data_IF_666155374686
#
_entry.id   IF_666155374686
#
_cell.length_a   1.000
_cell.length_b   1.000
_cell.length_c   1.000
_cell.angle_alpha   90.00
_cell.angle_beta   90.00
_cell.angle_gamma   90.00
#
_symmetry.space_group_name_H-M   'P 1'
#
loop_
_entity.id
_entity.type
_entity.pdbx_description
1 polymer ?
#
# COMPACT_ATOMS: atom_id res chain seq x y z
N UNK A 1 4.82 -25.77 -9.75
CA UNK A 1 3.88 -25.99 -8.68
C UNK A 1 3.45 -27.58 -8.71
N UNK A 2 3.09 -28.28 -9.89
CA UNK A 2 2.97 -29.58 -10.09
C UNK A 2 3.96 -30.78 -9.37
N UNK A 3 5.07 -30.36 -10.14
CA UNK A 3 6.48 -30.72 -9.57
C UNK A 3 6.57 -31.80 -8.39
N UNK A 4 6.08 -30.61 -7.29
CA UNK A 4 6.53 -31.32 -5.88
C UNK A 4 5.15 -31.68 -5.59
N UNK A 5 4.37 -31.72 -5.49
CA UNK A 5 3.04 -32.59 -5.29
C UNK A 5 3.25 -34.46 -5.82
N UNK A 6 3.62 -33.99 -6.72
CA UNK A 6 3.81 -35.76 -7.56
C UNK A 6 4.68 -36.37 -6.70
N UNK A 7 5.87 -35.64 -5.85
CA UNK A 7 6.35 -36.71 -5.23
C UNK A 7 6.37 -36.80 -3.83
N UNK A 8 5.47 -36.11 -3.43
CA UNK A 8 5.26 -36.56 -1.69
C UNK A 8 4.35 -37.91 -1.20
N UNK A 9 4.51 -38.42 -0.40
CA UNK A 9 3.57 -39.14 -0.14
C UNK A 9 1.69 -38.95 -0.26
N UNK A 10 1.19 -40.45 -0.59
CA UNK A 10 -0.62 -39.57 -0.83
C UNK A 10 -0.97 -39.07 0.57
N UNK A 11 -1.07 -39.04 1.61
CA UNK A 11 -1.08 -38.58 2.97
C UNK A 11 -0.86 -37.16 3.16
N UNK A 12 0.40 -36.56 2.85
CA UNK A 12 0.71 -35.56 3.12
C UNK A 12 0.62 -34.65 1.50
N UNK A 13 0.63 -35.17 0.30
CA UNK A 13 0.03 -34.38 -0.46
C UNK A 13 -1.58 -33.81 -0.58
N UNK A 14 -2.47 -34.88 0.45
CA UNK A 14 -3.50 -34.20 0.72
C UNK A 14 -3.60 -33.35 1.89
N UNK A 15 -2.96 -33.32 2.21
CA UNK A 15 -2.78 -32.04 3.48
C UNK A 15 -1.96 -30.96 3.00
N UNK A 16 -1.79 -31.10 1.88
CA UNK A 16 -0.72 -29.77 1.67
C UNK A 16 -1.70 -28.94 0.59
N UNK A 17 -2.00 -29.91 -0.22
CA UNK A 17 -3.72 -29.20 -0.83
C UNK A 17 -4.93 -28.72 -0.13
N UNK A 18 -5.26 -29.50 0.96
CA UNK A 18 -5.92 -28.69 1.77
C UNK A 18 -5.19 -27.56 2.27
N UNK A 19 -4.02 -27.40 2.93
CA UNK A 19 -3.43 -26.11 3.60
C UNK A 19 -3.26 -24.84 1.94
N UNK A 20 -3.01 -25.31 1.50
CA UNK A 20 -3.27 -24.51 0.43
C UNK A 20 -4.53 -23.50 -0.04
N UNK A 21 -5.42 -24.83 0.03
CA UNK A 21 -7.03 -23.92 -0.19
C UNK A 21 -7.43 -23.61 0.77
N UNK A 22 -6.78 -23.62 2.14
CA UNK A 22 -7.01 -22.81 3.19
C UNK A 22 -6.70 -21.39 3.10
N UNK A 23 -5.19 -21.48 2.93
CA UNK A 23 -4.75 -20.55 2.58
C UNK A 23 -5.21 -19.75 1.95
N UNK A 24 -5.44 -19.98 0.19
CA UNK A 24 -6.15 -19.39 -0.85
C UNK A 24 -7.70 -18.49 0.19
N UNK A 25 -8.68 -19.45 0.32
CA UNK A 25 -9.87 -19.17 1.37
C UNK A 25 -9.28 -18.35 2.14
N UNK A 26 -8.26 -18.20 3.40
CA UNK A 26 -7.86 -17.18 3.99
C UNK A 26 -7.86 -15.35 3.32
N UNK A 27 -7.45 -15.48 2.16
CA UNK A 27 -6.68 -14.21 1.58
C UNK A 27 -8.37 -13.54 0.51
N UNK A 28 -8.92 -14.79 -0.18
CA UNK A 28 -10.46 -14.51 -0.69
C UNK A 28 -11.44 -14.03 0.33
N UNK A 29 -11.26 -14.54 1.62
CA UNK A 29 -12.39 -13.88 2.82
C UNK A 29 -11.74 -12.72 3.28
N UNK A 30 -10.89 -12.43 2.79
CA UNK A 30 -10.30 -10.74 3.86
C UNK A 30 -10.64 -9.87 3.04
N UNK A 31 -10.25 -10.44 1.53
CA UNK A 31 -10.48 -9.47 -0.04
C UNK A 31 -11.97 -8.99 0.17
N UNK A 32 -12.84 -9.94 0.30
CA UNK A 32 -14.60 -10.15 0.09
C UNK A 32 -14.86 -8.96 1.24
N UNK A 33 -13.99 -8.90 2.71
CA UNK A 33 -14.89 -8.65 3.33
C UNK A 33 -14.41 -7.03 3.29
N UNK A 34 -13.16 -6.64 2.95
CA UNK A 34 -12.96 -5.24 2.69
C UNK A 34 -13.81 -5.03 1.87
N UNK A 35 -14.06 -5.29 0.26
CA UNK A 35 -14.51 -4.87 -0.57
C UNK A 35 -15.67 -4.81 -0.17
N UNK A 36 -16.88 -5.75 1.02
CA UNK A 36 -18.09 -5.09 1.52
C UNK A 36 -18.05 -4.09 2.56
N UNK A 37 -16.74 -3.83 3.03
CA UNK A 37 -17.03 -2.74 4.36
C UNK A 37 -16.75 -1.50 3.58
N UNK A 38 -16.01 -1.17 2.95
CA UNK A 38 -15.53 -0.15 1.55
C UNK A 38 -17.17 0.41 0.96
N UNK A 39 -17.53 -0.55 0.35
CA UNK A 39 -19.08 -0.54 -0.77
C UNK A 39 -19.62 0.37 0.54
N UNK A 40 -20.12 -0.59 1.30
CA UNK A 40 -21.45 -0.03 2.65
C UNK A 40 -20.84 1.61 2.94
N UNK A 41 -19.52 1.22 4.06
CA UNK A 41 -18.83 2.45 4.54
C UNK A 41 -19.07 3.57 3.76
N UNK A 42 -17.98 3.47 3.00
CA UNK A 42 -17.49 4.61 2.19
C UNK A 42 -18.67 4.93 0.90
N UNK A 43 -19.22 4.60 0.06
CA UNK A 43 -20.21 4.68 -0.52
C UNK A 43 -21.67 4.59 -0.15
N UNK A 44 -22.03 3.88 0.31
CA UNK A 44 -23.56 3.82 0.74
C UNK A 44 -23.90 4.70 1.74
N UNK A 45 -23.29 4.36 2.88
CA UNK A 45 -23.75 5.48 4.15
C UNK A 45 -23.48 6.90 3.69
N UNK A 46 -22.76 6.97 2.97
CA UNK A 46 -21.91 7.92 2.65
C UNK A 46 -22.92 9.04 1.70
N UNK A 47 -23.03 8.43 0.85
CA UNK A 47 -24.00 9.24 -0.35
C UNK A 47 -25.26 8.88 -0.38
N UNK A 48 -25.68 7.54 -0.26
CA UNK A 48 -27.29 6.81 -0.55
C UNK A 48 -28.29 6.54 0.63
N UNK A 49 -27.70 6.01 1.71
CA UNK A 49 -27.94 5.12 3.08
C UNK A 49 -28.15 5.46 3.99
N UNK A 50 -28.49 6.86 4.20
CA UNK A 50 -28.95 7.49 5.50
C UNK A 50 -30.22 6.99 6.21
N UNK A 51 -31.11 6.15 5.92
CA UNK A 51 -31.95 5.79 6.22
C UNK A 51 -32.01 4.06 6.18
N UNK A 52 -30.96 3.15 5.89
CA UNK A 52 -30.97 1.62 5.51
C UNK A 52 -30.80 0.99 6.68
N UNK A 53 -31.63 0.18 7.35
CA UNK A 53 -31.04 -0.92 8.33
C UNK A 53 -30.16 -1.32 8.30
N UNK A 54 -29.43 -2.32 9.64
CA UNK A 54 -28.34 -2.68 9.47
C UNK A 54 -28.73 -4.17 8.61
N UNK A 55 -29.45 -4.76 8.89
CA UNK A 55 -29.38 -5.94 7.40
C UNK A 55 -29.13 -5.70 6.35
N UNK A 56 -30.18 -4.73 5.90
CA UNK A 56 -29.99 -3.86 4.68
C UNK A 56 -28.59 -3.86 3.99
N UNK A 57 -28.40 -3.50 5.14
CA UNK A 57 -26.67 -2.63 5.16
C UNK A 57 -26.00 -4.02 4.49
N UNK A 58 -25.96 -4.84 5.54
CA UNK A 58 -25.15 -6.22 5.19
C UNK A 58 -25.56 -7.15 3.96
N UNK A 59 -26.58 -7.17 3.73
CA UNK A 59 -27.10 -7.83 1.97
C UNK A 59 -26.46 -6.79 0.77
N UNK A 60 -26.54 -5.41 1.15
CA UNK A 60 -25.86 -4.66 -0.22
C UNK A 60 -24.41 -4.98 -0.05
N UNK A 61 -23.97 -5.09 1.23
CA UNK A 61 -21.84 -5.65 1.33
C UNK A 61 -22.50 -6.94 0.48
N UNK A 62 -22.76 -8.11 0.88
CA UNK A 62 -22.97 -9.23 0.30
C UNK A 62 -22.83 -9.11 -1.37
N UNK A 63 -23.73 -8.61 -1.79
CA UNK A 63 -24.34 -8.17 -3.31
C UNK A 63 -23.01 -7.73 -3.68
N UNK A 64 -22.41 -6.39 -3.00
CA UNK A 64 -21.07 -5.66 -3.65
C UNK A 64 -19.74 -6.81 -3.71
N UNK A 65 -19.70 -7.45 -2.45
CA UNK A 65 -18.70 -8.45 -2.91
C UNK A 65 -18.76 -9.68 -3.71
N UNK A 66 -20.10 -10.38 -4.26
CA UNK A 66 -20.11 -11.35 -5.27
C UNK A 66 -20.23 -10.52 -6.78
N UNK A 67 -20.65 -8.95 -6.87
CA UNK A 67 -20.24 -8.58 -7.60
C UNK A 67 -18.66 -8.88 -8.34
N UNK A 68 -18.24 -8.00 -7.19
CA UNK A 68 -16.64 -8.02 -6.87
C UNK A 68 -16.09 -9.29 -7.44
N UNK A 69 -16.24 -10.30 -7.00
CA UNK A 69 -15.85 -11.71 -6.76
C UNK A 69 -15.89 -12.00 -8.30
N UNK A 70 -17.33 -12.02 -9.04
CA UNK A 70 -17.63 -12.27 -10.47
C UNK A 70 -17.02 -11.24 -11.59
N UNK A 71 -16.82 -9.99 -11.10
CA UNK A 71 -15.88 -9.23 -12.18
C UNK A 71 -14.03 -9.56 -12.44
N UNK A 72 -13.95 -10.07 -10.99
CA UNK A 72 -12.52 -10.73 -10.67
C UNK A 72 -12.19 -11.71 -11.61
N UNK A 73 -12.95 -12.59 -11.25
CA UNK A 73 -13.19 -14.17 -11.98
C UNK A 73 -12.78 -13.63 -13.48
N UNK A 74 -14.05 -12.79 -14.22
CA UNK A 74 -14.33 -12.55 -15.55
C UNK A 74 -12.47 -12.06 -16.17
N UNK A 75 -12.30 -11.09 -15.25
CA UNK A 75 -11.20 -10.41 -14.81
C UNK A 75 -9.86 -11.77 -15.58
N UNK A 76 -9.55 -12.30 -14.41
CA UNK A 76 -9.04 -13.35 -14.61
C UNK A 76 -8.65 -14.18 -15.73
N UNK A 77 -9.76 -14.47 -16.60
CA UNK A 77 -9.83 -15.29 -17.71
C UNK A 77 -9.26 -14.86 -18.73
N UNK A 78 -8.85 -13.33 -18.47
CA UNK A 78 -7.91 -12.28 -19.69
C UNK A 78 -6.95 -12.65 -19.39
N UNK A 79 -6.03 -13.76 -18.66
CA UNK A 79 -4.39 -13.72 -18.22
C UNK A 79 -4.30 -14.96 -18.49
N UNK A 80 -3.42 -15.75 -19.58
CA UNK A 80 -2.71 -17.05 -19.92
C UNK A 80 -1.73 -17.27 -18.70
N UNK A 81 -0.99 -16.61 -18.10
CA UNK A 81 0.18 -16.51 -17.65
C UNK A 81 0.12 -16.39 -16.17
N UNK A 82 0.10 -16.30 -15.29
CA UNK A 82 0.26 -16.57 -13.64
C UNK A 82 0.97 -14.80 -13.92
N UNK A 83 2.30 -14.96 -14.20
CA UNK A 83 3.43 -13.77 -14.12
C UNK A 83 2.81 -12.63 -14.87
N UNK A 84 2.17 -12.53 -16.21
CA UNK A 84 1.39 -11.44 -16.49
C UNK A 84 0.33 -11.11 -15.97
N UNK A 85 -0.36 -11.56 -14.88
CA UNK A 85 -1.26 -11.13 -13.86
C UNK A 85 -0.92 -10.59 -12.94
N UNK A 86 0.78 -11.23 -12.39
CA UNK A 86 1.09 -10.57 -11.10
C UNK A 86 2.23 -9.21 -11.56
N UNK A 87 2.56 -9.24 -12.84
CA UNK A 87 3.09 -7.69 -13.48
C UNK A 87 2.19 -6.69 -13.40
N UNK A 88 0.95 -6.73 -14.17
CA UNK A 88 0.11 -6.35 -14.30
C UNK A 88 -0.43 -5.75 -12.91
N UNK A 89 -0.65 -6.53 -11.94
CA UNK A 89 -1.10 -5.88 -10.52
C UNK A 89 -0.09 -5.10 -10.02
N UNK A 90 1.66 -5.15 -10.37
CA UNK A 90 2.58 -4.63 -9.39
C UNK A 90 2.48 -3.30 -9.96
N UNK A 91 2.42 -2.97 -11.44
CA UNK A 91 2.16 -1.79 -12.30
C UNK A 91 0.90 -1.16 -11.73
N UNK A 92 -0.40 -1.48 -11.55
CA UNK A 92 -1.52 -0.53 -10.74
C UNK A 92 -0.81 0.03 -9.39
N UNK A 93 -0.54 -1.53 -8.80
CA UNK A 93 -0.52 -0.79 -7.32
C UNK A 93 0.91 0.35 -7.47
N UNK A 94 1.99 0.17 -7.71
CA UNK A 94 3.01 0.56 -7.74
C UNK A 94 2.96 2.51 -8.04
N UNK A 95 2.62 2.07 -9.60
CA UNK A 95 2.55 3.45 -10.58
C UNK A 95 1.24 4.44 -10.21
N UNK A 96 0.24 3.29 -10.05
CA UNK A 96 -1.05 4.36 -10.16
C UNK A 96 -1.61 4.54 -8.84
N UNK A 97 -1.10 3.55 -7.97
CA UNK A 97 -1.29 4.19 -6.64
C UNK A 97 -0.40 4.70 -5.50
N UNK A 98 0.29 3.85 -5.20
CA UNK A 98 1.80 3.95 -4.47
C UNK A 98 2.85 5.89 -4.86
N UNK A 99 2.66 5.78 -5.97
CA UNK A 99 3.55 7.11 -6.40
C UNK A 99 2.73 8.03 -6.05
N UNK A 100 1.36 8.31 -6.24
CA UNK A 100 0.68 9.49 -6.15
C UNK A 100 0.05 9.31 -4.48
N UNK A 101 -0.12 8.39 -3.61
CA UNK A 101 0.04 8.45 -2.39
C UNK A 101 0.88 9.09 -1.45
N UNK A 102 2.71 8.61 -1.95
CA UNK A 102 3.32 8.75 -1.41
C UNK A 102 3.39 9.93 -1.14
N UNK A 103 3.39 11.06 -2.85
CA UNK A 103 3.36 12.18 -2.77
C UNK A 103 2.60 13.15 -1.60
N UNK A 104 1.51 12.67 -1.66
CA UNK A 104 0.43 13.22 -0.36
C UNK A 104 0.71 13.36 0.39
N UNK A 105 1.34 12.42 1.08
CA UNK A 105 2.24 12.42 2.84
C UNK A 105 3.55 13.27 2.46
N UNK A 106 4.07 13.69 1.31
CA UNK A 106 5.60 13.86 1.65
C UNK A 106 5.54 15.28 0.94
N UNK A 107 4.59 15.91 0.63
CA UNK A 107 4.68 17.00 -0.42
C UNK A 107 3.07 18.04 -0.17
N UNK A 108 3.48 18.58 0.50
CA UNK A 108 2.59 19.74 1.44
C UNK A 108 1.35 20.39 0.28
N UNK A 109 1.96 20.53 -1.45
CA UNK A 109 1.17 21.24 -2.19
C UNK A 109 0.46 19.84 -2.83
N UNK A 110 0.36 18.92 -2.45
CA UNK A 110 -0.17 17.85 -3.52
C UNK A 110 -1.77 17.39 -2.77
N UNK A 111 -2.78 18.35 -3.69
CA UNK A 111 -3.80 18.22 -2.80
C UNK A 111 -4.73 17.01 -3.28
N UNK A 112 -6.11 16.75 -3.06
CA UNK A 112 -7.30 15.94 -3.46
C UNK A 112 -7.08 15.33 -4.43
N UNK A 113 -7.49 16.83 -5.14
CA UNK A 113 -8.16 16.91 -7.18
C UNK A 113 -6.90 16.42 -7.61
N UNK A 114 -5.66 16.73 -7.38
CA UNK A 114 -4.27 16.17 -7.50
C UNK A 114 -4.20 14.64 -7.69
N UNK A 115 -4.60 14.25 -6.32
CA UNK A 115 -4.37 12.90 -6.24
C UNK A 115 -4.80 12.38 -7.29
N UNK A 116 -6.42 12.38 -7.78
CA UNK A 116 -7.37 11.60 -8.29
C UNK A 116 -7.06 11.91 -9.87
N UNK A 117 -6.63 13.07 -10.07
CA UNK A 117 -5.92 13.17 -11.73
C UNK A 117 -4.51 12.41 -11.89
N UNK A 118 -3.90 12.12 -11.14
CA UNK A 118 -2.42 11.36 -10.74
C UNK A 118 -2.92 10.21 -11.20
N UNK A 119 -3.68 9.57 -10.10
CA UNK A 119 -4.15 7.98 -10.53
C UNK A 119 -4.91 7.94 -12.25
N UNK A 120 -5.80 8.83 -12.37
CA UNK A 120 -6.29 8.66 -13.66
C UNK A 120 -5.40 8.84 -14.53
N UNK A 121 -4.45 9.67 -15.17
CA UNK A 121 -3.29 9.82 -15.92
C UNK A 121 -2.25 8.90 -15.96
N UNK A 122 -1.78 8.32 -14.83
CA UNK A 122 -1.06 6.72 -14.28
C UNK A 122 -1.79 5.82 -15.13
N UNK A 123 -2.99 5.80 -15.00
CA UNK A 123 -3.99 4.36 -15.48
C UNK A 123 -3.99 4.23 -17.34
N UNK A 124 -4.05 5.99 -17.60
CA UNK A 124 -3.80 5.92 -18.78
C UNK A 124 -2.07 5.54 -19.49
N UNK A 125 -1.41 6.01 -18.66
CA UNK A 125 -0.13 5.94 -19.06
C UNK A 125 0.42 4.12 -19.16
N UNK A 126 -0.26 3.49 -18.10
CA UNK A 126 -0.08 1.96 -18.25
C UNK A 126 -0.73 1.64 -19.69
N UNK A 127 -2.05 1.84 -19.59
CA UNK A 127 -2.79 1.70 -20.76
C UNK A 127 -2.17 1.61 -22.49
N UNK A 128 -2.11 3.06 -22.24
CA UNK A 128 -0.84 3.47 -23.64
C UNK A 128 0.31 2.40 -23.71
N UNK A 129 0.96 2.54 -22.94
CA UNK A 129 2.32 1.80 -22.80
C UNK A 129 2.01 0.16 -23.58
N UNK A 130 0.80 -0.48 -22.49
CA UNK A 130 0.15 -1.67 -22.93
C UNK A 130 0.12 -1.99 -24.37
N UNK A 131 -0.48 -1.23 -24.57
CA UNK A 131 -0.80 -1.09 -27.13
C UNK A 131 0.06 -0.89 -27.69
N UNK A 132 1.29 0.21 -27.07
CA UNK A 132 1.92 0.61 -28.11
C UNK A 132 3.30 0.01 -27.98
N UNK A 133 3.78 -0.55 -27.03
CA UNK A 133 4.84 -0.86 -25.88
C UNK A 133 5.20 -2.77 -25.60
N UNK A 134 4.29 -2.87 -26.19
CA UNK A 134 3.62 -4.55 -25.36
C UNK A 134 5.05 -5.49 -25.54
N UNK A 135 5.74 -5.25 -26.88
CA UNK A 135 6.92 -6.43 -26.53
C UNK A 135 7.77 -5.91 -25.90
N UNK A 136 8.43 -4.88 -24.90
CA UNK A 136 9.56 -4.23 -24.21
C UNK A 136 9.90 -5.51 -23.29
N UNK A 137 10.63 -5.66 -22.77
CA UNK A 137 11.51 -6.39 -21.20
C UNK A 137 10.43 -5.74 -19.98
N UNK A 138 9.89 -6.31 -18.95
CA UNK A 138 8.89 -5.97 -18.06
C UNK A 138 10.02 -4.82 -16.92
N UNK A 139 10.76 -5.46 -16.89
CA UNK A 139 11.83 -3.83 -16.24
C UNK A 139 11.99 -2.80 -16.35
N UNK A 140 12.38 -2.69 -18.18
CA UNK A 140 12.22 -1.46 -18.99
C UNK A 140 10.81 -0.80 -18.76
N UNK A 141 9.65 -1.40 -18.93
CA UNK A 141 8.32 -0.94 -18.73
C UNK A 141 8.08 -0.62 -17.46
N UNK A 142 8.16 -1.40 -16.47
CA UNK A 142 7.94 -0.77 -15.24
C UNK A 142 9.37 0.78 -14.81
N UNK A 143 10.28 0.72 -15.43
CA UNK A 143 10.82 1.93 -15.32
C UNK A 143 10.38 3.08 -15.97
N UNK A 144 9.61 2.98 -17.07
CA UNK A 144 9.38 3.74 -17.85
C UNK A 144 7.79 4.22 -17.06
N UNK A 145 6.91 3.43 -16.82
CA UNK A 145 5.18 3.85 -16.21
C UNK A 145 6.08 4.34 -14.63
N UNK A 146 6.61 3.80 -14.07
CA UNK A 146 7.07 4.56 -12.60
C UNK A 146 7.64 5.94 -12.82
N UNK A 147 8.81 6.26 -13.57
CA UNK A 147 9.43 7.53 -13.90
C UNK A 147 7.68 8.40 -14.73
N UNK A 148 7.21 7.76 -15.57
CA UNK A 148 5.98 8.73 -16.57
C UNK A 148 4.88 8.88 -15.23
N UNK A 149 4.56 8.19 -14.19
CA UNK A 149 3.45 8.59 -13.61
C UNK A 149 4.51 9.35 -12.19
N UNK A 150 5.47 9.82 -12.27
CA UNK A 150 6.15 10.51 -11.00
C UNK A 150 6.08 11.60 -11.80
N UNK A 151 6.41 11.94 -12.90
CA UNK A 151 6.86 13.05 -13.25
C UNK A 151 5.62 13.80 -13.89
N UNK A 152 4.62 13.02 -14.39
CA UNK A 152 3.07 13.41 -14.33
C UNK A 152 2.66 13.70 -12.87
N UNK A 153 2.79 12.77 -12.19
CA UNK A 153 2.41 13.49 -10.85
C UNK A 153 2.83 14.64 -10.16
N UNK A 154 4.23 15.48 -10.72
CA UNK A 154 4.74 16.52 -10.10
C UNK A 154 4.11 17.38 -11.02
N UNK A 155 3.85 17.03 -12.09
CA UNK A 155 3.62 17.67 -13.14
C UNK A 155 1.94 19.05 -12.58
N UNK A 156 1.35 17.43 -12.04
CA UNK A 156 0.06 17.80 -11.90
C UNK A 156 -0.56 18.26 -10.79
N UNK A 157 0.60 17.98 -9.37
CA UNK A 157 0.84 18.72 -8.27
C UNK A 157 1.23 20.60 -8.52
N UNK A 158 1.79 20.99 -9.51
CA UNK A 158 1.69 21.84 -9.82
C UNK A 158 0.73 22.85 -10.19
N UNK A 159 -0.14 22.02 -11.39
CA UNK A 159 -1.44 22.42 -11.89
C UNK A 159 -2.09 22.75 -10.85
N UNK A 160 -2.29 22.64 -10.09
CA UNK A 160 -3.43 22.56 -9.16
C UNK A 160 -2.82 23.20 -7.81
N UNK A 161 -4.23 24.35 -7.44
CA UNK A 161 -3.57 25.05 -6.22
C UNK A 161 -3.95 24.06 -5.13
N UNK A 162 -2.41 24.32 -4.01
CA UNK A 162 -2.62 23.86 -2.62
C UNK A 162 -3.85 23.82 -1.99
N UNK A 163 -4.67 23.02 -1.04
CA UNK A 163 -5.32 23.09 -0.47
C UNK A 163 -5.45 23.98 0.40
N UNK A 164 -5.82 24.81 1.24
CA UNK A 164 -5.82 25.69 2.47
C UNK A 164 -4.72 26.01 3.45
N UNK A 165 -4.38 26.94 3.27
CA UNK A 165 -3.26 26.64 4.23
C UNK A 165 -3.58 26.49 5.75
N UNK A 166 -4.26 26.81 6.35
CA UNK A 166 -5.07 26.57 7.69
C UNK A 166 -5.96 25.44 8.07
N UNK A 167 -6.14 23.80 6.85
CA UNK A 167 -6.34 23.20 7.08
C UNK A 167 -4.80 22.07 7.07
N UNK A 168 -3.90 22.73 6.19
CA UNK A 168 -2.31 22.09 6.07
C UNK A 168 -2.01 22.17 7.63
N UNK A 169 -1.92 23.39 7.96
CA UNK A 169 -1.25 23.63 9.29
C UNK A 169 -1.80 23.47 10.62
N UNK A 170 -2.88 22.61 10.56
CA UNK A 170 -3.66 21.79 11.36
C UNK A 170 -3.88 20.06 11.18
N UNK A 171 -3.15 19.98 10.42
CA UNK A 171 -3.40 18.56 9.56
C UNK A 171 -1.56 18.51 10.10
N UNK A 172 -0.70 19.38 10.07
CA UNK A 172 0.80 19.52 10.45
C UNK A 172 1.01 19.75 11.65
N UNK A 173 0.41 20.37 12.59
CA UNK A 173 0.35 20.59 14.26
C UNK A 173 0.05 18.93 14.37
N UNK A 174 -1.10 18.35 14.25
CA UNK A 174 -1.39 16.53 14.42
C UNK A 174 -0.29 15.69 14.37
N UNK A 175 0.01 15.93 12.99
CA UNK A 175 0.39 14.55 12.54
C UNK A 175 2.13 14.67 12.42
N UNK A 176 2.45 16.29 12.16
CA UNK A 176 4.09 16.33 12.20
C UNK A 176 4.57 15.41 11.01
N UNK A 177 4.35 15.53 9.68
CA UNK A 177 4.44 14.51 8.73
C UNK A 177 6.19 14.91 8.40
N UNK A 178 6.95 14.36 7.97
CA UNK A 178 8.13 14.41 7.04
C UNK A 178 7.93 14.50 5.83
N UNK A 179 9.12 15.12 5.60
CA UNK A 179 9.14 15.40 4.00
C UNK A 179 9.06 17.04 3.60
N UNK A 180 8.51 17.51 2.66
CA UNK A 180 8.39 18.83 1.83
C UNK A 180 7.41 19.44 2.60
N UNK A 181 7.31 20.12 3.47
CA UNK A 181 6.60 20.66 4.28
C UNK A 181 7.36 22.20 4.52
N UNK A 182 8.18 22.38 4.41
CA UNK A 182 8.70 24.01 5.11
C UNK A 182 8.31 24.46 5.16
N UNK A 183 7.44 25.00 4.12
CA UNK A 183 6.51 26.63 4.26
C UNK A 183 5.39 26.25 4.93
N UNK A 184 4.38 25.06 5.17
CA UNK A 184 3.50 24.86 6.00
C UNK A 184 3.96 24.85 7.88
N UNK A 185 5.55 24.15 7.65
CA UNK A 185 6.20 24.14 9.11
C UNK A 185 6.31 25.68 9.55
N UNK A 186 7.00 26.66 8.82
CA UNK A 186 7.21 28.16 9.24
C UNK A 186 5.74 28.53 9.53
N UNK A 187 4.87 28.81 8.74
CA UNK A 187 3.68 28.90 9.60
C UNK A 187 3.06 28.42 10.59
N UNK A 188 3.17 27.15 10.60
CA UNK A 188 3.13 26.30 12.08
C UNK A 188 3.40 26.87 13.33
N UNK A 189 4.58 27.12 13.48
CA UNK A 189 5.91 27.72 14.42
C UNK A 189 5.27 28.97 14.34
N UNK A 190 4.78 30.26 13.42
CA UNK A 190 5.00 31.65 13.80
C UNK A 190 3.37 31.41 14.10
N UNK A 191 2.56 30.41 13.79
CA UNK A 191 1.34 30.26 14.82
C UNK A 191 1.42 29.91 16.14
N UNK A 192 2.59 29.29 16.75
CA UNK A 192 3.16 28.58 18.14
C UNK A 192 2.35 27.65 18.21
N UNK A 193 1.93 26.58 17.35
CA UNK A 193 1.34 25.46 17.48
C UNK A 193 2.15 24.29 16.93
N UNK A 194 3.81 24.54 16.24
CA UNK A 194 4.58 23.07 17.10
C UNK A 194 5.75 23.87 17.13
N UNK A 195 6.83 23.49 17.98
CA UNK A 195 8.45 23.88 18.31
C UNK A 195 9.12 24.34 17.07
N UNK A 196 9.60 25.16 17.17
CA UNK A 196 10.82 25.84 16.05
C UNK A 196 11.61 24.69 15.82
N UNK A 197 12.24 24.06 17.15
CA UNK A 197 13.35 22.36 17.01
C UNK A 197 12.78 21.62 16.81
N UNK A 198 11.67 21.26 16.35
CA UNK A 198 10.79 19.86 16.71
C UNK A 198 11.46 18.91 15.65
N UNK A 199 12.80 18.24 16.59
CA UNK A 199 13.01 16.77 16.03
C UNK A 199 12.08 15.79 14.95
N UNK A 200 11.28 15.57 15.83
CA UNK A 200 10.32 14.60 15.59
C UNK A 200 10.19 14.32 14.20
N UNK A 201 9.76 14.74 13.12
CA UNK A 201 9.83 14.49 11.75
C UNK A 201 11.21 13.71 11.14
N UNK A 202 12.39 14.04 11.64
CA UNK A 202 13.65 13.73 11.49
C UNK A 202 13.51 12.01 12.15
N UNK A 203 13.59 12.15 13.07
CA UNK A 203 13.19 10.59 14.24
C UNK A 203 12.25 9.98 13.31
N UNK A 204 11.00 10.01 12.89
CA UNK A 204 9.95 9.28 12.31
C UNK A 204 10.38 8.68 10.99
N UNK A 205 11.30 10.10 9.88
CA UNK A 205 11.84 10.02 8.81
C UNK A 205 12.87 8.00 9.23
N UNK A 206 13.50 8.13 9.97
CA UNK A 206 14.51 7.79 9.84
C UNK A 206 13.65 5.95 10.68
N UNK A 207 13.49 6.16 11.69
CA UNK A 207 12.53 4.74 12.30
C UNK A 207 11.53 4.27 10.80
N UNK A 208 11.12 5.52 9.77
CA UNK A 208 10.06 4.25 8.98
C UNK A 208 11.59 3.49 7.95
N UNK A 209 12.78 4.12 7.82
CA UNK A 209 13.53 3.49 7.12
C UNK A 209 14.20 1.80 8.09
N UNK A 210 14.09 2.41 8.99
CA UNK A 210 14.52 1.18 9.73
C UNK A 210 13.55 -0.15 9.82
N UNK A 211 12.13 0.36 9.97
CA UNK A 211 10.90 -0.27 9.50
C UNK A 211 10.88 -0.69 8.75
N UNK A 212 10.88 -0.41 7.23
CA UNK A 212 10.88 -0.36 6.48
C UNK A 212 12.20 -1.91 6.06
N UNK A 213 13.33 -1.68 5.97
CA UNK A 213 14.75 -2.60 6.59
C UNK A 213 13.96 -3.77 7.32
N UNK A 214 13.34 -3.84 8.73
CA UNK A 214 12.91 -4.78 9.35
C UNK A 214 11.94 -5.83 9.10
N UNK A 215 11.35 -5.16 7.84
CA UNK A 215 9.83 -5.75 7.29
C UNK A 215 10.26 -6.51 6.33
N UNK A 216 11.73 -5.54 5.06
CA UNK A 216 12.18 -6.75 4.46
C UNK A 216 12.85 -8.07 5.08
N UNK A 217 13.40 -8.02 6.13
CA UNK A 217 14.42 -8.90 6.74
C UNK A 217 13.30 -9.91 7.22
N UNK A 218 12.20 -9.58 7.47
CA UNK A 218 10.87 -10.42 8.22
C UNK A 218 10.45 -11.52 7.01
N UNK A 219 10.49 -11.17 5.82
CA UNK A 219 10.38 -11.56 5.07
C UNK A 219 11.05 -12.64 4.26
N UNK A 220 12.28 -12.27 4.40
CA UNK A 220 13.75 -13.08 3.49
C UNK A 220 13.96 -14.15 4.57
N UNK A 221 13.92 -14.13 5.96
CA UNK A 221 14.57 -14.85 6.82
C UNK A 221 13.54 -16.62 6.52
N UNK A 222 12.37 -16.24 6.31
CA UNK A 222 11.49 -17.57 6.11
C UNK A 222 12.08 -17.77 4.43
N UNK A 223 11.64 -17.37 3.56
CA UNK A 223 12.36 -17.43 2.56
C UNK A 223 13.95 -18.26 2.39
N UNK A 224 14.54 -17.95 3.26
CA UNK A 224 16.35 -18.78 3.22
C UNK A 224 15.94 -19.80 4.21
N UNK A 225 15.31 -19.78 5.38
CA UNK A 225 15.00 -20.68 5.51
C UNK A 225 14.35 -22.17 5.27
N UNK A 226 13.77 -21.89 3.94
CA UNK A 226 13.24 -22.83 3.00
C UNK A 226 13.75 -23.28 1.64
N UNK A 227 14.85 -22.23 1.30
CA UNK A 227 15.79 -22.74 0.23
C UNK A 227 17.10 -23.57 1.30
N UNK A 228 17.33 -23.69 2.64
CA UNK A 228 18.00 -24.51 3.13
C UNK A 228 19.39 -23.66 2.94
N UNK A 229 19.32 -22.55 3.02
CA UNK A 229 20.32 -21.68 2.80
C UNK A 229 20.90 -21.18 4.53
N UNK A 230 21.09 -21.87 5.15
CA UNK A 230 21.88 -21.70 6.80
C UNK A 230 22.35 -20.36 6.87
N UNK A 231 23.61 -19.92 6.15
CA UNK A 231 23.85 -19.09 6.42
C UNK A 231 23.53 -17.92 6.43
N UNK A 232 22.85 -17.65 5.26
CA UNK A 232 21.73 -16.57 4.85
C UNK A 232 20.87 -16.35 5.90
N UNK A 233 20.39 -17.57 5.77
CA UNK A 233 18.73 -17.29 7.23
C UNK A 233 19.80 -16.87 8.46
N UNK A 234 20.70 -17.37 9.13
CA UNK A 234 21.23 -16.78 10.43
C UNK A 234 21.52 -15.43 10.28
N UNK A 235 22.39 -14.64 9.16
CA UNK A 235 22.74 -13.40 9.11
C UNK A 235 21.50 -12.39 9.11
N UNK A 236 20.37 -12.52 8.36
CA UNK A 236 19.53 -12.25 8.24
C UNK A 236 18.25 -12.44 9.66
N UNK A 237 18.45 -13.30 10.26
CA UNK A 237 17.99 -13.98 11.77
C UNK A 237 18.82 -12.64 12.28
N UNK A 238 19.84 -12.51 12.64
CA UNK A 238 20.77 -11.48 13.47
C UNK A 238 20.27 -10.12 12.83
N UNK A 239 20.14 -9.64 11.78
CA UNK A 239 20.15 -8.07 11.37
C UNK A 239 18.61 -7.94 11.79
N UNK A 240 17.46 -8.92 11.45
CA UNK A 240 15.98 -8.95 12.07
C UNK A 240 15.95 -8.71 13.71
N UNK A 241 16.51 -9.36 14.32
CA UNK A 241 16.86 -8.98 15.95
C UNK A 241 17.68 -7.75 16.33
N UNK A 242 18.60 -7.21 15.55
CA UNK A 242 19.30 -5.84 15.57
C UNK A 242 17.97 -4.63 15.48
N UNK A 243 17.67 -5.01 14.21
CA UNK A 243 16.77 -3.80 14.00
C UNK A 243 15.58 -4.38 14.52
N UNK A 244 14.76 -5.18 15.42
CA UNK A 244 13.73 -5.03 16.25
C UNK A 244 14.14 -4.08 17.34
N UNK A 245 15.56 -4.53 18.06
CA UNK A 245 16.06 -4.11 19.33
C UNK A 245 16.28 -2.58 19.02
N UNK A 246 16.23 -1.94 18.12
CA UNK A 246 16.88 -0.45 17.69
C UNK A 246 15.40 -0.09 17.18
N UNK A 247 14.29 -0.50 16.46
CA UNK A 247 12.86 0.17 16.74
C UNK A 247 12.25 -0.24 18.49
N UNK A 248 12.88 -1.14 19.00
CA UNK A 248 12.01 -0.93 20.55
C UNK A 248 12.37 0.01 20.90
N UNK A 249 13.63 0.78 20.93
CA UNK A 249 14.41 2.45 21.73
C UNK A 249 13.89 3.12 20.85
N UNK A 250 14.08 3.18 19.40
CA UNK A 250 13.83 4.45 18.94
C UNK A 250 12.20 4.74 18.50
N UNK A 251 11.32 3.46 18.13
CA UNK A 251 9.79 3.97 18.16
C UNK A 251 9.14 3.38 19.77
N UNK A 252 9.10 2.38 19.81
CA UNK A 252 8.46 1.53 20.51
C UNK A 252 7.98 2.49 21.89
N UNK A 253 9.16 2.66 22.93
CA UNK A 253 9.22 3.17 24.11
C UNK A 253 8.74 4.87 24.01
N UNK A 254 8.93 5.20 22.65
CA UNK A 254 8.45 6.86 22.14
C UNK A 254 7.33 6.71 21.92
N UNK A 255 6.29 6.01 21.65
CA UNK A 255 4.54 5.75 21.66
C UNK A 255 4.30 6.31 22.99
N UNK A 256 3.50 7.68 22.71
CA UNK A 256 2.58 7.99 23.48
C UNK A 256 1.46 7.17 24.38
N UNK A 257 1.22 7.17 25.71
CA UNK A 257 0.58 6.49 26.73
C UNK A 257 -0.47 6.24 25.90
N UNK A 258 -1.67 5.18 25.99
CA UNK A 258 -2.22 5.04 25.81
C UNK A 258 -3.66 6.03 26.78
N UNK A 259 -4.02 7.12 26.03
CA UNK A 259 -4.89 7.74 26.64
C UNK A 259 -4.43 9.50 26.34
N UNK A 260 -3.62 9.94 25.57
CA UNK A 260 -3.02 10.99 25.17
C UNK A 260 -3.44 11.59 23.98
N UNK A 261 -4.77 11.17 23.20
CA UNK A 261 -5.15 11.60 22.31
C UNK A 261 -6.87 12.24 22.91
#
# INVERSE_FOLDING_TARGET
MPLVLTNLPIGVRGMFLAVLLAALMSTLDAMINVTSSVVVNDFLKRYFAKKLTQKQLVRAGQFASLFALLLGFVFSLSFDHIISAWETMIFVVVTMILVPATMRWHWWRFSAKAFVLSMAVSALIIVLQKIFFSGWPVTTTLAVDTLGSLVATIIIGFYFKPTDMDVLVDFYSRVRPFGVWGPVRREAVKRGLVPENDSIPKFDAWNGILTAAFQFSLAVVPFYMFLRNWPQFWTWLVVLGILGVILYFTWYKKLPAKGEY
#
